data_IF_472177709947
#
_entry.id   IF_472177709947
#
_cell.length_a   1.000
_cell.length_b   1.000
_cell.length_c   1.000
_cell.angle_alpha   90.00
_cell.angle_beta   90.00
_cell.angle_gamma   90.00
#
_symmetry.space_group_name_H-M   'P 1'
#
loop_
_entity.id
_entity.type
_entity.pdbx_description
1 polymer ?
#
# COMPACT_ATOMS: atom_id res chain seq x y z
N UNK A 1 29.08 -39.22 8.59
CA UNK A 1 27.89 -38.26 7.54
C UNK A 1 26.73 -38.07 8.34
N UNK A 2 27.09 -36.62 8.28
CA UNK A 2 26.06 -35.62 9.26
C UNK A 2 25.00 -35.54 8.65
N UNK A 3 23.54 -36.49 9.01
CA UNK A 3 22.39 -35.95 7.94
C UNK A 3 21.92 -34.58 8.56
N UNK A 4 21.70 -33.44 7.42
CA UNK A 4 21.45 -31.97 7.72
C UNK A 4 19.49 -32.36 7.60
N UNK A 5 19.46 -32.61 9.23
CA UNK A 5 18.08 -32.13 9.75
C UNK A 5 17.13 -30.89 9.01
N UNK A 6 17.23 -30.62 7.66
CA UNK A 6 16.61 -29.33 7.54
C UNK A 6 15.21 -29.50 8.25
N UNK A 7 15.01 -28.02 9.02
CA UNK A 7 13.92 -28.45 10.45
C UNK A 7 12.51 -28.18 9.31
N UNK A 8 11.33 -28.97 9.18
CA UNK A 8 10.14 -28.74 9.08
C UNK A 8 9.61 -27.40 9.13
N UNK A 9 9.93 -26.68 10.28
CA UNK A 9 9.84 -25.25 10.38
C UNK A 9 9.85 -24.27 9.77
N UNK A 10 11.27 -24.45 8.64
CA UNK A 10 11.85 -23.76 8.03
C UNK A 10 11.20 -23.72 6.63
N UNK A 11 10.88 -24.96 6.29
CA UNK A 11 9.97 -25.35 5.00
C UNK A 11 8.35 -24.60 4.89
N UNK A 12 8.02 -25.13 6.16
CA UNK A 12 6.39 -24.48 6.58
C UNK A 12 6.17 -22.77 6.74
N UNK A 13 7.19 -22.38 7.16
CA UNK A 13 7.85 -20.76 7.11
C UNK A 13 7.41 -20.11 5.37
N UNK A 14 8.60 -20.86 4.73
CA UNK A 14 8.54 -20.75 3.31
C UNK A 14 7.03 -20.85 2.78
N UNK A 15 6.47 -22.08 2.89
CA UNK A 15 5.29 -22.46 2.14
C UNK A 15 4.55 -21.20 2.98
N UNK A 16 4.18 -21.09 3.75
CA UNK A 16 3.16 -19.66 4.25
C UNK A 16 3.81 -18.46 3.82
N UNK A 17 4.53 -17.56 3.44
CA UNK A 17 4.95 -16.75 3.06
C UNK A 17 4.71 -16.99 1.81
N UNK A 18 4.98 -17.88 1.28
CA UNK A 18 4.95 -18.30 -0.38
C UNK A 18 3.44 -18.30 -0.81
N UNK A 19 2.69 -18.85 0.07
CA UNK A 19 1.45 -18.93 0.00
C UNK A 19 0.04 -17.47 -0.01
N UNK A 20 1.31 -16.47 1.23
CA UNK A 20 0.08 -15.10 1.66
C UNK A 20 0.78 -14.85 0.50
N UNK A 21 2.10 -15.00 -0.59
CA UNK A 21 2.53 -14.14 -1.48
C UNK A 21 1.24 -14.22 -2.91
N UNK A 22 1.20 -15.45 -3.11
CA UNK A 22 0.25 -16.06 -4.11
C UNK A 22 -1.18 -15.60 -3.71
N UNK A 23 -1.71 -15.52 -2.65
CA UNK A 23 -3.13 -15.35 -1.88
C UNK A 23 -3.45 -13.72 -2.05
N UNK A 24 -1.98 -12.72 -2.32
CA UNK A 24 -1.74 -11.18 -2.29
C UNK A 24 -1.68 -10.96 -3.96
N UNK A 25 -1.23 -12.35 -4.53
CA UNK A 25 -0.89 -11.81 -6.01
C UNK A 25 -2.63 -12.06 -6.83
N UNK A 26 -3.26 -13.08 -6.24
CA UNK A 26 -3.91 -13.77 -6.29
C UNK A 26 -5.58 -12.44 -6.00
N UNK A 27 -5.11 -11.88 -5.09
CA UNK A 27 -6.07 -11.12 -4.79
C UNK A 27 -6.16 -9.85 -5.36
N UNK A 28 -4.51 -9.21 -5.80
CA UNK A 28 -4.79 -8.28 -6.76
C UNK A 28 -5.40 -8.64 -8.45
N UNK A 29 -4.60 -9.71 -8.47
CA UNK A 29 -5.37 -10.00 -9.95
C UNK A 29 -6.67 -10.44 -9.96
N UNK A 30 -7.52 -10.67 -8.81
CA UNK A 30 -9.31 -10.41 -8.95
C UNK A 30 -9.65 -9.34 -8.60
N UNK A 31 -9.06 -8.56 -7.94
CA UNK A 31 -9.27 -7.28 -8.12
C UNK A 31 -9.16 -6.67 -9.67
N UNK A 32 -8.24 -6.63 -10.13
CA UNK A 32 -7.88 -6.25 -11.53
C UNK A 32 -8.76 -6.67 -12.66
N UNK A 33 -9.12 -8.24 -12.31
CA UNK A 33 -10.00 -8.81 -12.93
C UNK A 33 -11.41 -8.25 -13.03
N UNK A 34 -12.18 -8.47 -11.83
CA UNK A 34 -13.21 -7.06 -11.45
C UNK A 34 -13.67 -6.13 -12.11
N UNK A 35 -12.00 -5.58 -11.98
CA UNK A 35 -11.87 -3.80 -12.77
C UNK A 35 -12.18 -3.60 -14.07
N UNK A 36 -11.78 -5.07 -14.99
CA UNK A 36 -11.59 -4.93 -16.23
C UNK A 36 -12.94 -5.22 -16.78
N UNK A 37 -14.39 -5.53 -16.27
CA UNK A 37 -16.03 -6.17 -16.16
C UNK A 37 -15.70 -7.28 -16.96
N UNK A 38 -14.25 -8.06 -17.10
CA UNK A 38 -14.23 -9.37 -17.62
C UNK A 38 -14.91 -10.63 -17.43
N UNK A 39 -14.93 -10.49 -15.45
CA UNK A 39 -15.37 -11.48 -14.83
C UNK A 39 -16.52 -10.60 -13.54
N UNK A 40 -17.39 -10.98 -13.65
CA UNK A 40 -18.35 -10.74 -12.10
C UNK A 40 -17.67 -11.96 -11.01
N UNK A 41 -17.43 -11.65 -10.58
CA UNK A 41 -17.00 -12.62 -9.45
C UNK A 41 -17.68 -11.81 -8.73
N UNK A 42 -19.05 -13.65 -8.34
CA UNK A 42 -19.64 -13.55 -7.25
C UNK A 42 -19.22 -13.95 -5.76
N UNK A 43 -18.52 -12.38 -5.57
CA UNK A 43 -17.58 -12.62 -4.29
C UNK A 43 -18.86 -12.89 -3.57
N UNK A 44 -18.95 -13.85 -2.73
CA UNK A 44 -19.92 -14.64 -1.92
C UNK A 44 -20.41 -13.23 -0.75
N UNK A 45 -21.54 -13.28 -0.99
CA UNK A 45 -22.48 -11.77 -0.47
C UNK A 45 -22.24 -11.72 1.19
N UNK A 46 -21.38 -10.57 1.33
CA UNK A 46 -20.43 -10.45 2.92
C UNK A 46 -20.88 -9.24 2.96
N UNK A 47 -21.89 -8.49 3.25
CA UNK A 47 -22.33 -7.01 3.17
C UNK A 47 -21.45 -6.18 3.94
N UNK A 48 -20.48 -6.89 4.23
CA UNK A 48 -19.25 -5.74 5.53
C UNK A 48 -18.15 -5.72 4.34
N UNK A 49 -17.44 -6.43 3.62
CA UNK A 49 -16.60 -6.78 2.73
C UNK A 49 -16.94 -5.60 1.27
N UNK A 50 -17.76 -5.78 1.12
CA UNK A 50 -18.22 -4.94 -0.06
C UNK A 50 -18.40 -3.56 0.77
N UNK A 51 -19.22 -2.96 1.54
CA UNK A 51 -18.65 -1.89 1.84
C UNK A 51 -17.28 -1.41 2.43
N UNK A 52 -16.35 -2.07 2.90
CA UNK A 52 -15.28 -1.55 3.10
C UNK A 52 -14.26 -1.39 1.27
N UNK A 53 -14.80 -2.46 0.73
CA UNK A 53 -14.39 -2.59 -0.83
C UNK A 53 -14.96 -1.26 -1.26
N UNK A 54 -16.04 -1.06 -1.61
CA UNK A 54 -16.96 0.67 -2.10
C UNK A 54 -16.20 1.91 -1.20
N UNK A 55 -16.07 1.78 -0.16
CA UNK A 55 -15.39 2.52 0.61
C UNK A 55 -14.24 2.88 -0.13
N UNK A 56 -13.28 2.16 0.09
CA UNK A 56 -12.14 2.00 -0.79
C UNK A 56 -11.95 2.78 -2.22
N UNK A 57 -12.70 1.95 -3.02
CA UNK A 57 -12.99 2.76 -4.21
C UNK A 57 -13.00 4.23 -3.71
N UNK A 58 -14.01 4.60 -3.67
CA UNK A 58 -14.99 6.10 -3.70
C UNK A 58 -13.29 7.17 -2.85
N UNK A 59 -12.61 6.31 -2.24
CA UNK A 59 -12.15 7.19 -1.28
C UNK A 59 -9.99 6.99 -1.55
N UNK A 60 -9.89 5.79 -2.44
CA UNK A 60 -8.36 5.71 -3.08
C UNK A 60 -8.46 5.12 -4.34
N UNK A 61 -9.53 4.64 -4.95
CA UNK A 61 -9.19 4.82 -6.63
C UNK A 61 -8.53 4.03 -7.06
N UNK A 62 -7.53 4.66 -7.98
CA UNK A 62 -6.72 3.92 -8.52
C UNK A 62 -5.60 3.89 -7.73
N UNK A 63 -5.15 4.62 -6.90
CA UNK A 63 -4.16 4.46 -5.66
C UNK A 63 -4.25 3.16 -4.87
N UNK A 64 -5.17 2.52 -4.64
CA UNK A 64 -4.95 1.25 -3.81
C UNK A 64 -3.44 0.42 -4.70
N UNK A 65 -3.61 0.48 -6.25
CA UNK A 65 -2.60 -0.43 -6.74
C UNK A 65 -1.47 -0.01 -6.30
N UNK A 66 -0.52 1.05 -6.51
CA UNK A 66 0.07 1.61 -6.06
C UNK A 66 0.46 1.33 -4.26
N UNK A 67 -0.17 1.68 -3.60
CA UNK A 67 0.03 1.39 -2.41
C UNK A 67 -0.13 -0.47 -1.70
N UNK A 68 -0.93 -1.56 -2.79
CA UNK A 68 -0.67 -2.44 -2.24
C UNK A 68 1.03 -2.89 -3.03
N UNK A 69 1.20 -2.41 -4.44
CA UNK A 69 2.42 -3.15 -4.66
C UNK A 69 3.46 -2.62 -3.55
N UNK A 70 3.64 -1.72 -3.37
CA UNK A 70 4.11 -0.97 -2.19
C UNK A 70 4.60 -1.64 -0.91
N UNK A 71 3.22 -1.95 -0.61
CA UNK A 71 3.48 -3.00 0.71
C UNK A 71 4.05 -4.26 0.63
N UNK A 72 3.52 -5.02 -0.73
CA UNK A 72 4.18 -6.41 -1.01
C UNK A 72 5.73 -6.07 -1.12
N UNK A 73 6.30 -4.99 -1.90
CA UNK A 73 7.52 -5.06 -1.38
C UNK A 73 8.27 -4.94 0.06
N UNK A 74 7.48 -3.99 0.26
CA UNK A 74 8.06 -3.98 1.80
C UNK A 74 8.14 -5.14 2.59
N UNK A 75 6.99 -5.65 2.81
CA UNK A 75 6.48 -7.23 3.56
C UNK A 75 8.30 -8.29 3.04
N UNK A 76 8.06 -8.50 1.72
CA UNK A 76 8.65 -9.24 0.98
C UNK A 76 10.45 -8.42 1.39
N UNK A 77 10.92 -7.35 1.22
CA UNK A 77 12.41 -7.01 1.55
C UNK A 77 12.00 -6.79 3.34
N UNK A 78 11.38 -6.76 4.36
CA UNK A 78 11.46 -6.91 5.82
C UNK A 78 11.44 -8.31 6.06
N UNK A 79 10.96 -9.20 5.54
CA UNK A 79 10.96 -11.11 5.93
C UNK A 79 12.71 -11.10 5.43
N UNK A 80 12.90 -10.75 4.33
CA UNK A 80 14.03 -11.08 3.77
C UNK A 80 15.38 -10.47 4.72
N UNK A 81 14.99 -9.27 5.32
CA UNK A 81 16.04 -9.01 6.27
C UNK A 81 15.98 -9.86 8.02
N UNK A 82 14.60 -9.90 8.47
CA UNK A 82 14.52 -10.88 9.23
C UNK A 82 15.30 -12.02 9.29
N UNK A 83 15.10 -12.68 8.14
CA UNK A 83 16.09 -14.18 7.84
C UNK A 83 17.50 -13.84 7.55
N UNK A 84 18.17 -12.54 7.39
CA UNK A 84 19.46 -12.42 7.13
C UNK A 84 19.86 -12.20 8.86
N UNK A 85 19.65 -11.26 9.09
CA UNK A 85 19.96 -10.96 10.60
C UNK A 85 19.47 -12.57 11.73
N UNK A 86 19.07 -13.48 11.09
CA UNK A 86 18.74 -14.94 12.17
C UNK A 86 20.11 -15.65 11.41
N UNK A 87 20.91 -15.48 10.33
CA UNK A 87 22.33 -16.54 9.77
C UNK A 87 23.49 -15.68 10.14
N UNK A 88 24.63 -16.39 10.89
CA UNK A 88 25.59 -15.85 11.08
C UNK A 88 26.78 -15.51 10.29
N UNK A 89 26.51 -15.64 8.99
CA UNK A 89 27.41 -15.33 7.87
C UNK A 89 27.14 -14.19 6.94
N UNK A 90 25.59 -13.23 7.11
CA UNK A 90 25.90 -12.45 6.27
C UNK A 90 26.75 -11.00 6.29
N UNK A 91 27.30 -10.40 5.55
CA UNK A 91 27.83 -9.13 5.13
C UNK A 91 27.33 -7.70 5.84
N UNK A 92 27.73 -7.66 6.49
CA UNK A 92 26.95 -6.16 7.36
C UNK A 92 26.46 -5.42 6.33
N UNK A 93 27.41 -5.16 5.14
CA UNK A 93 27.04 -3.98 4.63
C UNK A 93 25.64 -4.54 3.72
N UNK A 94 25.44 -6.00 3.24
CA UNK A 94 24.32 -6.28 2.64
C UNK A 94 22.72 -6.62 3.71
N UNK A 95 23.21 -6.56 4.67
CA UNK A 95 22.23 -6.19 6.07
C UNK A 95 21.77 -4.43 5.83
N UNK A 96 22.76 -3.60 5.62
CA UNK A 96 22.44 -2.09 5.91
C UNK A 96 21.21 -2.16 4.45
N UNK A 97 22.28 -2.32 3.78
CA UNK A 97 21.24 -2.21 2.33
C UNK A 97 19.88 -3.06 2.13
N UNK A 98 19.38 -4.00 2.46
CA UNK A 98 18.18 -3.85 2.50
C UNK A 98 17.38 -3.47 3.32
N UNK A 99 18.20 -3.18 4.78
CA UNK A 99 17.48 -2.47 5.69
C UNK A 99 17.01 -0.75 5.21
N UNK A 100 18.30 -0.65 4.41
CA UNK A 100 17.70 1.12 3.65
C UNK A 100 16.97 0.65 2.85
N UNK A 101 16.85 -0.58 2.21
CA UNK A 101 15.60 -0.90 0.70
C UNK A 101 14.24 -0.79 1.82
N UNK A 102 14.02 -1.38 2.83
CA UNK A 102 12.96 -1.09 3.35
C UNK A 102 11.96 0.16 3.71
N UNK A 103 13.31 0.86 4.35
CA UNK A 103 13.07 2.80 4.40
C UNK A 103 12.59 3.34 3.12
N UNK A 104 13.49 2.44 2.14
CA UNK A 104 13.01 3.10 0.52
C UNK A 104 11.23 2.95 0.30
N UNK A 105 11.23 2.03 0.70
CA UNK A 105 9.63 1.46 0.44
C UNK A 105 8.34 2.18 1.50
N UNK A 106 9.09 2.38 2.66
CA UNK A 106 8.03 2.99 3.54
C UNK A 106 7.88 4.27 3.33
N UNK A 107 9.36 5.37 2.97
CA UNK A 107 9.41 6.23 2.27
C UNK A 107 8.11 6.29 1.17
N UNK A 108 8.35 5.69 0.11
CA UNK A 108 7.65 5.55 -1.30
C UNK A 108 6.30 5.42 -1.00
N UNK A 109 5.89 4.66 0.04
CA UNK A 109 4.25 4.69 0.08
C UNK A 109 3.94 6.06 0.75
N UNK A 110 4.41 6.68 1.56
CA UNK A 110 4.61 8.35 2.17
C UNK A 110 4.17 9.00 0.62
N UNK A 111 4.98 9.02 0.02
CA UNK A 111 5.17 9.50 -1.80
C UNK A 111 4.17 9.09 -2.86
N UNK A 112 3.45 7.67 -2.37
CA UNK A 112 2.01 8.09 -2.91
C UNK A 112 0.77 8.57 -2.63
N UNK A 113 0.78 8.77 -1.22
CA UNK A 113 -0.12 9.45 -0.93
C UNK A 113 -0.12 10.65 -1.39
N UNK A 114 0.90 11.45 -0.89
CA UNK A 114 1.73 12.71 -1.33
C UNK A 114 0.94 12.98 -2.88
N UNK A 115 1.43 12.44 -4.25
CA UNK A 115 1.33 12.33 -5.37
C UNK A 115 0.00 12.19 -5.59
N UNK A 116 -0.98 11.18 -5.02
CA UNK A 116 -2.23 11.14 -5.27
C UNK A 116 -3.51 12.65 -4.95
N UNK A 117 -2.61 12.95 -3.70
CA UNK A 117 -3.31 14.40 -3.62
C UNK A 117 -2.89 15.79 -4.68
N UNK A 118 -2.26 15.34 -5.09
CA UNK A 118 -1.57 16.65 -6.68
C UNK A 118 -2.46 16.15 -7.71
N UNK A 119 -3.12 14.50 -7.71
CA UNK A 119 -3.67 14.21 -8.62
C UNK A 119 -5.22 14.54 -8.20
N UNK A 120 -5.67 14.18 -6.84
CA UNK A 120 -7.12 14.09 -6.70
C UNK A 120 -7.65 15.71 -6.72
N UNK A 121 -6.01 16.95 -6.38
CA UNK A 121 -6.51 18.54 -6.81
C UNK A 121 -6.45 18.76 -7.69
N UNK A 122 -6.05 18.25 -8.86
CA UNK A 122 -6.08 18.67 -10.22
C UNK A 122 -7.47 18.22 -10.69
N UNK A 123 -7.80 16.82 -9.97
CA UNK A 123 -9.18 16.71 -10.83
C UNK A 123 -10.42 17.56 -10.32
N UNK A 124 -10.49 18.02 -9.00
CA UNK A 124 -11.33 18.71 -8.39
C UNK A 124 -11.59 19.72 -8.92
N UNK A 125 -10.01 20.40 -9.43
CA UNK A 125 -9.94 22.09 -9.94
C UNK A 125 -10.52 21.70 -11.64
N UNK A 126 -10.30 21.19 -12.43
CA UNK A 126 -11.08 20.28 -13.98
C UNK A 126 -12.26 20.02 -13.66
N UNK A 127 -12.69 19.10 -12.55
CA UNK A 127 -14.02 18.83 -12.50
C UNK A 127 -15.36 20.26 -12.23
N UNK A 128 -14.29 21.02 -11.17
CA UNK A 128 -14.86 22.22 -10.50
C UNK A 128 -15.42 23.26 -11.31
N UNK A 129 -13.95 23.64 -11.71
CA UNK A 129 -13.61 24.81 -12.46
C UNK A 129 -13.60 24.97 -14.15
N UNK A 130 -13.32 23.91 -14.41
CA UNK A 130 -12.62 23.36 -15.84
C UNK A 130 -13.01 24.38 -16.83
N UNK A 131 -14.44 24.09 -16.78
CA UNK A 131 -15.58 24.66 -17.87
C UNK A 131 -16.32 25.99 -17.41
N UNK A 132 -16.03 26.11 -16.43
CA UNK A 132 -16.98 27.66 -15.58
C UNK A 132 -16.32 29.06 -16.83
N UNK A 133 -17.29 29.41 -16.80
CA UNK A 133 -17.58 31.04 -17.28
C UNK A 133 -18.30 32.17 -16.49
N UNK A 134 -18.07 32.98 -16.13
CA UNK A 134 -18.51 34.00 -15.52
C UNK A 134 -20.03 34.00 -15.38
N UNK A 135 -20.80 34.05 -16.53
CA UNK A 135 -22.53 33.53 -16.37
C UNK A 135 -22.55 32.09 -16.39
N UNK A 136 -21.96 31.28 -16.77
CA UNK A 136 -22.21 29.98 -15.97
C UNK A 136 -22.06 29.41 -14.76
N UNK A 137 -21.23 30.30 -13.95
CA UNK A 137 -20.52 30.03 -12.31
C UNK A 137 -22.08 30.59 -11.63
N UNK A 138 -22.65 32.03 -12.25
CA UNK A 138 -23.38 32.76 -11.44
C UNK A 138 -24.89 31.89 -11.54
N UNK A 139 -25.39 31.04 -12.41
CA UNK A 139 -26.47 30.24 -12.54
C UNK A 139 -26.21 28.66 -11.71
N UNK A 140 -24.99 28.13 -11.41
CA UNK A 140 -24.67 27.27 -11.05
C UNK A 140 -25.01 27.65 -9.31
N UNK A 141 -24.51 28.59 -9.05
CA UNK A 141 -24.44 28.98 -8.09
C UNK A 141 -22.73 28.45 -6.87
N UNK A 142 -22.88 28.71 -5.94
CA UNK A 142 -21.67 28.89 -5.57
C UNK A 142 -21.50 27.41 -4.96
N UNK A 143 -22.86 26.42 -4.02
CA UNK A 143 -22.57 25.21 -3.25
C UNK A 143 -22.22 24.32 -4.72
N UNK A 144 -23.50 24.81 -5.51
CA UNK A 144 -23.42 23.13 -6.57
C UNK A 144 -21.75 23.71 -7.14
N UNK A 145 -20.68 24.32 -7.47
CA UNK A 145 -19.18 24.45 -7.64
C UNK A 145 -18.98 23.77 -6.35
N UNK A 146 -19.10 24.36 -5.17
CA UNK A 146 -17.79 23.68 -3.80
C UNK A 146 -18.50 21.87 -4.06
N UNK A 147 -19.65 21.28 -4.26
CA UNK A 147 -20.24 19.99 -4.13
C UNK A 147 -19.26 19.48 -5.55
N UNK A 148 -19.32 19.97 -6.97
CA UNK A 148 -18.18 19.08 -7.92
C UNK A 148 -16.86 19.74 -7.52
N UNK A 149 -16.36 20.28 -6.92
CA UNK A 149 -15.02 20.29 -6.40
C UNK A 149 -14.26 19.23 -5.61
N UNK A 150 -15.56 18.92 -4.42
CA UNK A 150 -15.70 18.23 -3.30
C UNK A 150 -15.36 16.49 -3.89
N UNK A 151 -16.54 16.61 -5.08
CA UNK A 151 -17.03 14.82 -6.11
C UNK A 151 -15.85 14.65 -6.95
N UNK A 152 -14.78 16.05 -7.20
CA UNK A 152 -14.22 15.82 -8.14
C UNK A 152 -12.81 15.90 -7.97
N UNK A 153 -12.50 15.78 -6.76
CA UNK A 153 -11.33 15.18 -5.70
C UNK A 153 -10.71 15.48 -4.37
N UNK A 154 -11.08 16.56 -3.84
CA UNK A 154 -10.68 16.68 -2.73
C UNK A 154 -10.31 15.89 -1.77
N UNK A 155 -11.84 15.44 -1.65
CA UNK A 155 -11.99 13.62 -0.89
C UNK A 155 -11.02 12.81 -0.84
N UNK A 156 -10.86 12.77 -2.77
CA UNK A 156 -10.10 11.55 -2.68
C UNK A 156 -8.59 11.86 -2.24
N UNK A 157 -7.96 12.96 -2.57
CA UNK A 157 -7.35 13.87 -2.21
C UNK A 157 -6.72 13.97 -0.76
N UNK A 158 -7.78 14.13 0.22
CA UNK A 158 -7.27 14.13 1.82
C UNK A 158 -7.48 12.40 1.55
N UNK A 159 -8.14 11.65 1.80
CA UNK A 159 -7.84 10.40 2.18
C UNK A 159 -6.73 9.24 1.76
N UNK A 160 -5.91 9.86 0.52
CA UNK A 160 -5.33 9.34 0.12
C UNK A 160 -3.41 9.47 0.99
N UNK A 161 -3.95 11.10 1.58
CA UNK A 161 -2.88 11.37 2.18
C UNK A 161 -2.56 10.92 3.59
N UNK A 162 -3.84 11.24 4.04
CA UNK A 162 -4.32 10.72 5.17
C UNK A 162 -3.87 8.51 5.52
N UNK A 163 -4.31 8.17 4.74
CA UNK A 163 -4.12 6.64 4.16
C UNK A 163 -2.59 6.43 4.16
N UNK A 164 -1.77 7.48 3.31
CA UNK A 164 -0.38 7.01 2.83
C UNK A 164 0.18 7.70 4.38
N UNK A 165 -0.32 8.39 4.58
CA UNK A 165 0.63 9.09 6.32
C UNK A 165 0.53 8.27 7.59
N UNK A 166 -0.71 7.66 7.67
CA UNK A 166 -0.66 6.72 8.36
C UNK A 166 -0.37 5.28 8.51
N UNK A 167 -0.40 4.90 7.22
CA UNK A 167 0.19 3.45 6.43
C UNK A 167 1.51 3.70 6.76
N UNK A 168 2.89 4.34 6.15
CA UNK A 168 3.56 4.97 6.16
C UNK A 168 4.41 4.70 7.96
N UNK A 169 4.19 5.31 8.55
CA UNK A 169 4.23 5.35 10.14
C UNK A 169 3.50 3.95 10.83
N UNK A 170 2.70 3.04 10.62
CA UNK A 170 2.50 1.62 10.93
C UNK A 170 3.88 1.08 10.34
N UNK A 171 3.77 1.10 9.32
CA UNK A 171 5.07 0.64 8.51
C UNK A 171 6.52 0.69 9.10
N UNK A 172 6.96 2.11 9.49
CA UNK A 172 8.13 2.05 10.46
C UNK A 172 7.67 1.73 11.80
N UNK A 173 6.46 1.64 12.61
CA UNK A 173 6.54 0.88 14.00
C UNK A 173 6.80 -0.55 13.50
N UNK A 174 6.06 -1.17 12.60
CA UNK A 174 6.02 -2.35 12.38
C UNK A 174 7.56 -3.20 12.02
N UNK A 175 8.25 -2.38 11.27
CA UNK A 175 10.06 -2.83 11.02
C UNK A 175 10.36 -2.45 12.28
N UNK A 176 10.42 -1.93 13.20
CA UNK A 176 11.20 -1.53 14.23
C UNK A 176 10.69 -2.58 15.75
N UNK A 177 9.20 -2.90 15.29
CA UNK A 177 9.33 -4.08 16.59
C UNK A 177 9.53 -5.48 15.61
N UNK A 178 9.82 -5.51 14.87
CA UNK A 178 10.02 -6.81 13.87
C UNK A 178 11.42 -7.22 14.06
N UNK A 179 12.35 -5.95 13.77
CA UNK A 179 13.55 -6.44 13.21
C UNK A 179 14.43 -5.16 14.46
N UNK A 180 14.18 -4.30 15.12
CA UNK A 180 15.18 -3.34 16.10
C UNK A 180 15.79 -3.23 17.07
N UNK A 181 15.45 -4.28 17.70
CA UNK A 181 16.16 -5.38 18.86
C UNK A 181 17.46 -6.07 18.07
N UNK A 182 17.18 -6.95 17.27
CA UNK A 182 18.16 -7.65 16.31
C UNK A 182 19.08 -7.06 15.35
N UNK A 183 18.49 -6.06 15.06
CA UNK A 183 19.64 -4.62 14.06
C UNK A 183 20.42 -3.92 15.39
N UNK A 184 20.06 -3.87 16.09
CA UNK A 184 20.94 -2.98 17.42
C UNK A 184 21.83 -3.77 17.78
N UNK A 185 21.38 -5.45 18.28
CA UNK A 185 22.36 -6.38 18.33
C UNK A 185 22.97 -6.75 17.99
N UNK A 186 22.76 -6.47 16.15
CA UNK A 186 23.93 -6.96 15.57
C UNK A 186 24.92 -6.02 15.31
N UNK A 187 24.88 -4.92 14.88
CA UNK A 187 25.79 -3.51 15.15
C UNK A 187 26.26 -3.51 16.19
N UNK A 188 26.24 -3.59 17.28
CA UNK A 188 26.75 -3.48 18.40
C UNK A 188 27.67 -4.96 18.39
N UNK A 189 27.72 -5.72 18.13
CA UNK A 189 28.95 -6.83 18.21
C UNK A 189 30.34 -6.98 17.15
#
# INVERSE_FOLDING_TARGET
>A
MKTKSHSATDFSAGFITGALGVLSIATILLYMLNMSEIVAISVLEVPSVQRVLAWTYDNLRLSVIPFCLTFLFYTGSLLRLKRFLGTQHVSVEKIAQIDHLVDIWINLFFGIGVIWTAIGMRGALLEGLGDLNAQSAAKLGAFSILQRLVDGGILLALSTTIFGAVGGYLLRIVKLLAVGTQLKAYYNR
#
